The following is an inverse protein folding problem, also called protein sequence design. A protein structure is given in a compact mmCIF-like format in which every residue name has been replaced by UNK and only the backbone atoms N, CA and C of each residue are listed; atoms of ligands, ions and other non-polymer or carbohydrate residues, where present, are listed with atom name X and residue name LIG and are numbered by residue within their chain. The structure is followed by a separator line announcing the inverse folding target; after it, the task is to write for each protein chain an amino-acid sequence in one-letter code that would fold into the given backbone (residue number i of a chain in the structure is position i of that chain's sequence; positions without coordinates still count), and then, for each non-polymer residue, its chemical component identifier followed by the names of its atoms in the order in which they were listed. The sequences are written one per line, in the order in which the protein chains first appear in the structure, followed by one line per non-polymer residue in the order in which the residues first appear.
data_IF_408896491676
#
_entry.id   IF_408896491676
#
_cell.length_a   1.000
_cell.length_b   1.000
_cell.length_c   1.000
_cell.angle_alpha   90.00
_cell.angle_beta   90.00
_cell.angle_gamma   90.00
#
_symmetry.space_group_name_H-M   'P 1'
#
loop_
_entity.id
_entity.type
_entity.pdbx_description
1 polymer ?
#
# COMPACT_ATOMS: atom_id res chain seq x y z
N UNK A 1 -72.05 -33.82 -8.87
CA UNK A 1 -70.75 -34.10 -8.71
C UNK A 1 -69.86 -32.93 -9.47
N UNK A 2 -69.26 -32.01 -8.82
CA UNK A 2 -68.28 -31.30 -9.23
C UNK A 2 -66.63 -31.81 -8.29
N UNK A 3 -65.55 -31.79 -8.98
CA UNK A 3 -64.55 -32.33 -8.44
C UNK A 3 -63.39 -30.87 -9.06
N UNK A 4 -63.26 -29.83 -8.24
CA UNK A 4 -62.61 -29.17 -8.09
C UNK A 4 -60.95 -29.43 -8.04
N UNK A 5 -60.37 -29.02 -8.81
CA UNK A 5 -59.15 -29.58 -8.99
C UNK A 5 -58.42 -28.33 -8.56
N UNK A 6 -57.63 -28.58 -7.21
CA UNK A 6 -56.53 -28.08 -6.58
C UNK A 6 -55.68 -27.58 -7.94
N UNK A 7 -55.05 -26.47 -7.57
CA UNK A 7 -54.12 -25.94 -8.54
C UNK A 7 -52.51 -26.31 -7.41
N UNK A 8 -51.79 -27.19 -8.62
CA UNK A 8 -50.53 -27.69 -7.58
C UNK A 8 -49.43 -26.66 -7.23
N UNK A 9 -49.33 -26.50 -6.16
CA UNK A 9 -48.59 -25.70 -5.23
C UNK A 9 -47.34 -25.86 -5.90
N UNK A 10 -46.82 -24.91 -7.11
CA UNK A 10 -45.69 -25.17 -7.08
C UNK A 10 -44.67 -25.05 -6.28
N UNK A 11 -43.98 -25.35 -5.59
CA UNK A 11 -42.92 -25.54 -4.44
C UNK A 11 -41.87 -24.58 -5.18
N UNK A 12 -42.17 -23.06 -4.92
CA UNK A 12 -40.72 -22.39 -5.18
C UNK A 12 -39.05 -23.11 -4.50
N UNK A 13 -38.80 -24.00 -5.38
CA UNK A 13 -37.30 -24.12 -5.03
C UNK A 13 -36.15 -22.76 -4.35
N UNK A 14 -36.06 -23.24 -3.05
CA UNK A 14 -35.68 -21.96 -2.80
C UNK A 14 -34.11 -22.30 -2.73
N UNK A 15 -33.48 -21.04 -3.52
CA UNK A 15 -32.57 -20.73 -4.07
C UNK A 15 -31.26 -20.61 -2.98
N UNK A 16 -30.56 -21.69 -2.97
CA UNK A 16 -29.32 -21.35 -1.97
C UNK A 16 -28.60 -20.20 -1.56
N UNK A 17 -28.07 -20.56 -0.63
CA UNK A 17 -27.49 -19.02 0.28
C UNK A 17 -26.52 -18.72 -0.41
N UNK A 18 -25.64 -19.86 -0.99
CA UNK A 18 -24.08 -19.55 -1.45
C UNK A 18 -24.24 -19.02 -2.80
N UNK A 19 -25.53 -19.15 -3.26
CA UNK A 19 -25.96 -18.80 -4.49
C UNK A 19 -25.84 -17.06 -4.86
N UNK A 20 -26.43 -16.71 -3.51
CA UNK A 20 -26.73 -14.89 -3.07
C UNK A 20 -25.54 -14.44 -3.16
N UNK A 21 -24.69 -15.49 -2.12
CA UNK A 21 -23.40 -14.98 -1.51
C UNK A 21 -22.27 -14.78 -2.74
N UNK A 22 -22.32 -15.91 -4.03
CA UNK A 22 -21.56 -15.55 -5.06
C UNK A 22 -21.59 -14.18 -5.91
N UNK A 23 -22.83 -14.13 -5.92
CA UNK A 23 -23.99 -13.11 -6.83
C UNK A 23 -23.28 -11.76 -6.63
N UNK A 24 -23.90 -11.47 -5.09
CA UNK A 24 -23.66 -10.31 -4.27
C UNK A 24 -21.72 -9.99 -4.32
N UNK A 25 -20.97 -11.56 -4.30
CA UNK A 25 -19.53 -10.69 -4.02
C UNK A 25 -18.68 -10.36 -5.78
N UNK A 26 -19.64 -10.88 -6.51
CA UNK A 26 -19.32 -10.39 -8.25
C UNK A 26 -19.75 -8.30 -8.28
N UNK A 27 -21.04 -8.88 -7.74
CA UNK A 27 -21.76 -7.17 -7.70
C UNK A 27 -21.16 -5.77 -7.75
N UNK A 28 -20.18 -5.69 -6.94
CA UNK A 28 -19.88 -4.21 -6.55
C UNK A 28 -18.60 -3.58 -8.22
N UNK A 29 -18.32 -5.24 -8.34
CA UNK A 29 -16.94 -4.74 -9.70
C UNK A 29 -17.95 -3.90 -10.89
N UNK A 30 -19.45 -4.23 -11.25
CA UNK A 30 -20.14 -4.34 -12.05
C UNK A 30 -21.55 -2.72 -11.96
N UNK A 31 -21.44 -2.94 -11.03
CA UNK A 31 -22.82 -1.82 -10.15
C UNK A 31 -22.60 -0.80 -9.51
N UNK A 32 -23.50 0.38 -8.81
CA UNK A 32 -23.61 1.40 -7.98
C UNK A 32 -23.59 0.63 -6.72
N UNK A 33 -23.09 0.96 -5.69
CA UNK A 33 -23.56 0.65 -4.64
C UNK A 33 -25.13 1.11 -4.00
N UNK A 34 -25.86 2.45 -5.56
CA UNK A 34 -27.26 2.05 -4.97
C UNK A 34 -27.77 1.46 -5.30
N UNK A 35 -27.61 0.48 -6.64
CA UNK A 35 -28.42 -0.38 -7.38
C UNK A 35 -27.84 -1.71 -6.15
N UNK A 36 -26.83 -1.75 -5.32
CA UNK A 36 -26.79 -3.24 -4.26
C UNK A 36 -27.45 -2.83 -3.65
N UNK A 37 -27.90 -1.39 -2.98
CA UNK A 37 -29.03 -1.19 -1.85
C UNK A 37 -30.54 -1.75 -2.12
N UNK A 38 -30.86 -1.24 -3.49
CA UNK A 38 -31.96 -2.00 -4.15
C UNK A 38 -32.05 -3.41 -4.41
N UNK A 39 -31.11 -3.86 -4.40
CA UNK A 39 -31.29 -5.32 -4.51
C UNK A 39 -31.30 -6.02 -2.69
N UNK A 40 -31.23 -5.04 -1.84
CA UNK A 40 -31.24 -5.70 -0.43
C UNK A 40 -32.66 -5.12 -0.31
N UNK A 41 -33.62 -4.55 -0.81
CA UNK A 41 -35.15 -4.72 -0.72
C UNK A 41 -36.02 -5.63 -1.39
N UNK A 42 -35.48 -6.59 -2.16
CA UNK A 42 -35.82 -7.59 -2.83
C UNK A 42 -36.48 -8.53 -1.88
N UNK A 43 -35.45 -8.96 -1.29
CA UNK A 43 -36.25 -9.88 0.08
C UNK A 43 -35.15 -10.04 1.52
N UNK A 44 -35.47 -10.58 2.12
CA UNK A 44 -33.80 -10.62 3.58
C UNK A 44 -33.12 -11.42 3.11
N UNK A 45 -32.86 -12.30 2.65
CA UNK A 45 -32.04 -13.20 2.31
C UNK A 45 -31.22 -12.12 1.14
N UNK A 46 -31.65 -11.45 0.32
CA UNK A 46 -30.85 -10.91 -0.48
C UNK A 46 -30.42 -9.24 0.32
N UNK A 47 -30.79 -8.88 1.26
CA UNK A 47 -30.86 -8.05 2.41
C UNK A 47 -29.43 -8.46 3.29
N UNK A 48 -29.41 -9.02 3.89
CA UNK A 48 -28.17 -10.14 4.56
C UNK A 48 -27.25 -10.26 4.16
N UNK A 49 -27.19 -10.59 3.06
CA UNK A 49 -25.54 -10.80 1.45
C UNK A 49 -25.34 -9.52 1.24
N UNK A 50 -26.38 -8.68 0.92
CA UNK A 50 -25.94 -6.83 0.80
C UNK A 50 -25.26 -6.75 1.52
N UNK A 51 -25.92 -6.46 3.13
CA UNK A 51 -25.50 -5.74 3.72
C UNK A 51 -23.96 -6.24 4.38
N UNK A 52 -24.12 -7.75 3.95
CA UNK A 52 -22.56 -7.93 4.62
C UNK A 52 -21.20 -7.30 3.37
N UNK A 53 -21.78 -7.20 2.55
CA UNK A 53 -20.82 -6.75 1.20
C UNK A 53 -20.77 -5.20 1.56
N UNK A 54 -21.68 -4.31 1.45
CA UNK A 54 -21.80 -2.73 1.75
C UNK A 54 -20.97 -2.68 2.79
N UNK A 55 -21.15 -3.49 4.12
CA UNK A 55 -20.14 -2.99 5.20
C UNK A 55 -19.58 -3.69 5.72
N UNK A 56 -18.43 -4.79 4.13
CA UNK A 56 -17.43 -5.43 4.67
C UNK A 56 -16.32 -3.89 5.02
N UNK A 57 -16.72 -2.85 4.24
CA UNK A 57 -15.47 -1.63 4.66
C UNK A 57 -15.94 -0.48 4.36
N UNK A 58 -15.77 0.03 5.75
CA UNK A 58 -16.16 0.97 6.33
C UNK A 58 -15.14 1.92 6.78
N UNK A 59 -15.30 3.43 5.78
CA UNK A 59 -14.24 4.41 6.22
C UNK A 59 -14.94 5.31 6.56
N UNK A 60 -14.37 5.93 8.15
CA UNK A 60 -14.44 7.11 8.68
C UNK A 60 -13.46 8.62 8.46
N UNK A 61 -14.36 9.06 8.04
CA UNK A 61 -13.92 11.08 8.34
C UNK A 61 -14.10 11.41 9.76
N UNK A 62 -13.12 12.20 10.62
CA UNK A 62 -13.20 12.69 11.56
C UNK A 62 -12.41 14.59 11.25
N UNK A 63 -13.30 15.47 11.50
CA UNK A 63 -14.59 15.31 12.32
C UNK A 63 -16.12 15.38 11.80
N UNK A 64 -16.40 14.45 10.62
CA UNK A 64 -17.34 14.48 9.84
C UNK A 64 -18.61 13.86 10.27
N UNK A 65 -18.28 12.66 11.27
CA UNK A 65 -18.33 11.51 11.91
C UNK A 65 -19.62 11.95 13.07
N UNK A 66 -20.51 11.36 12.71
CA UNK A 66 -21.70 11.69 13.67
C UNK A 66 -22.27 10.55 14.72
N UNK A 67 -22.63 10.72 15.56
CA UNK A 67 -22.84 9.52 16.92
C UNK A 67 -24.08 8.82 16.36
N UNK A 68 -24.58 9.03 15.64
CA UNK A 68 -26.22 8.53 15.06
C UNK A 68 -25.00 7.40 13.96
N UNK A 69 -24.58 7.50 12.79
CA UNK A 69 -23.74 6.89 12.20
C UNK A 69 -23.09 5.83 13.07
N UNK A 70 -22.10 5.92 14.24
CA UNK A 70 -21.50 5.30 15.22
C UNK A 70 -21.89 4.18 15.83
N UNK A 71 -23.81 4.18 16.39
CA UNK A 71 -24.72 3.71 16.66
C UNK A 71 -25.14 2.65 16.15
N UNK A 72 -25.83 2.81 14.42
CA UNK A 72 -26.19 2.39 13.73
C UNK A 72 -24.86 1.20 13.27
N UNK A 73 -23.73 1.80 13.29
CA UNK A 73 -22.63 0.83 12.81
C UNK A 73 -22.26 -0.15 13.81
N UNK A 74 -22.38 0.09 14.80
CA UNK A 74 -22.39 -0.64 16.15
C UNK A 74 -23.44 -1.72 16.74
N UNK A 75 -24.64 -1.02 16.52
CA UNK A 75 -25.92 -2.01 16.96
C UNK A 75 -26.11 -3.42 15.62
N UNK A 76 -26.01 -2.37 14.34
CA UNK A 76 -26.69 -3.34 13.05
C UNK A 76 -25.30 -3.96 12.37
N UNK A 77 -24.20 -3.55 12.43
CA UNK A 77 -23.12 -3.88 11.26
C UNK A 77 -22.33 -4.00 11.41
N UNK A 78 -21.93 -3.66 12.73
CA UNK A 78 -20.57 -4.58 13.29
C UNK A 78 -19.87 -5.91 12.92
N UNK A 79 -20.74 -6.93 13.04
CA UNK A 79 -20.34 -8.17 12.58
C UNK A 79 -19.97 -8.42 11.36
N UNK A 80 -20.13 -7.54 10.10
CA UNK A 80 -19.94 -7.48 8.76
C UNK A 80 -18.94 -6.54 8.58
N UNK A 81 -18.13 -6.03 9.18
CA UNK A 81 -16.88 -4.89 8.94
C UNK A 81 -15.82 -6.23 9.20
N UNK A 82 -15.00 -5.71 7.85
CA UNK A 82 -13.69 -6.64 7.72
C UNK A 82 -12.59 -5.89 7.60
N UNK A 83 -12.89 -4.65 7.15
CA UNK A 83 -12.04 -3.30 7.01
C UNK A 83 -12.34 -2.41 7.53
N UNK A 84 -11.52 -1.43 8.47
CA UNK A 84 -11.74 0.13 9.05
C UNK A 84 -10.61 0.45 8.59
N UNK A 85 -10.89 1.82 7.92
CA UNK A 85 -10.29 3.12 7.74
C UNK A 85 -10.62 3.97 8.06
N UNK A 86 -9.82 4.85 8.92
CA UNK A 86 -9.95 6.29 9.85
C UNK A 86 -8.85 7.05 9.58
N UNK A 87 -9.59 8.34 8.83
CA UNK A 87 -8.78 9.42 8.27
C UNK A 87 -9.13 10.78 9.70
N UNK A 88 -8.08 10.85 9.97
CA UNK A 88 -8.01 12.04 11.14
C UNK A 88 -7.59 13.63 10.60
N UNK A 89 -8.51 14.01 10.55
CA UNK A 89 -8.13 15.63 9.84
C UNK A 89 -8.18 16.43 10.85
N UNK A 90 -6.79 17.37 10.41
CA UNK A 90 -7.32 18.75 11.77
C UNK A 90 -8.50 19.09 11.10
N UNK A 91 -9.26 19.80 11.60
CA UNK A 91 -10.21 20.78 11.80
C UNK A 91 -9.67 21.98 10.85
N UNK A 92 -10.29 21.69 9.81
CA UNK A 92 -9.65 22.71 8.63
C UNK A 92 -9.69 23.90 9.33
N UNK A 93 -8.97 24.83 9.56
CA UNK A 93 -8.65 26.26 8.70
C UNK A 93 -6.61 26.66 9.21
N UNK A 94 -5.78 26.24 8.51
CA UNK A 94 -4.93 26.96 8.93
C UNK A 94 -4.88 28.17 8.30
N UNK A 95 -5.57 29.42 9.19
CA UNK A 95 -5.50 31.06 8.93
C UNK A 95 -4.70 31.65 10.21
N UNK A 96 -3.78 30.64 10.65
CA UNK A 96 -2.69 31.12 11.81
C UNK A 96 -3.67 31.60 13.14
N UNK A 97 -4.83 31.49 13.32
CA UNK A 97 -5.46 31.27 14.70
C UNK A 97 -5.21 30.90 15.68
N UNK A 98 -4.91 31.06 17.00
CA UNK A 98 -5.07 29.78 17.48
C UNK A 98 -6.30 29.40 17.59
N UNK A 99 -6.18 28.09 17.91
CA UNK A 99 -7.22 27.56 17.97
C UNK A 99 -7.94 26.71 18.92
N UNK A 100 -9.40 26.96 19.49
CA UNK A 100 -9.76 26.52 20.27
C UNK A 100 -10.49 24.96 19.54
N UNK A 101 -10.42 23.82 20.22
CA UNK A 101 -10.70 22.52 19.84
C UNK A 101 -12.22 23.00 19.92
N UNK A 102 -13.03 22.39 18.92
CA UNK A 102 -14.25 22.69 19.28
C UNK A 102 -14.04 20.77 20.30
N UNK A 103 -15.71 20.79 20.83
CA UNK A 103 -15.88 19.55 21.58
C UNK A 103 -15.47 18.34 21.02
N UNK A 104 -14.63 17.78 22.02
CA UNK A 104 -13.90 16.32 21.66
C UNK A 104 -14.69 16.01 20.53
N UNK A 105 -14.26 15.57 19.17
CA UNK A 105 -14.82 14.81 18.47
C UNK A 105 -15.06 12.89 19.44
N UNK A 106 -16.21 12.30 18.92
CA UNK A 106 -16.61 10.72 19.80
C UNK A 106 -15.61 9.93 20.01
N UNK A 107 -14.32 10.08 20.03
CA UNK A 107 -12.86 9.93 20.18
C UNK A 107 -13.57 8.51 21.24
N UNK A 108 -13.87 8.52 22.56
CA UNK A 108 -14.35 7.37 23.25
C UNK A 108 -15.23 6.89 22.56
N UNK A 109 -16.40 6.88 21.84
CA UNK A 109 -17.44 5.94 20.87
C UNK A 109 -16.46 5.32 20.01
N UNK A 110 -15.46 5.97 19.02
CA UNK A 110 -14.69 5.07 18.58
C UNK A 110 -13.70 4.44 18.59
N UNK A 111 -13.20 4.42 20.16
CA UNK A 111 -12.29 3.36 20.87
C UNK A 111 -13.62 2.21 21.21
N UNK A 112 -14.75 2.66 21.59
CA UNK A 112 -15.63 0.94 22.21
C UNK A 112 -15.86 1.00 21.17
N UNK A 113 -16.28 1.25 20.12
CA UNK A 113 -16.62 0.79 18.53
C UNK A 113 -15.15 -0.46 18.27
N UNK A 114 -14.26 0.15 18.05
CA UNK A 114 -12.97 -0.68 17.91
C UNK A 114 -12.89 -1.40 18.80
N UNK A 115 -12.92 -1.33 20.02
CA UNK A 115 -12.28 -2.41 21.07
C UNK A 115 -13.86 -3.42 21.34
N UNK A 116 -14.99 -3.24 21.07
CA UNK A 116 -16.09 -4.03 21.71
C UNK A 116 -16.84 -4.51 20.83
N UNK A 117 -16.73 -3.91 19.67
CA UNK A 117 -17.75 -3.99 18.11
C UNK A 117 -16.70 -4.67 17.24
N UNK A 118 -15.93 -4.08 16.79
CA UNK A 118 -15.18 -4.64 15.33
C UNK A 118 -13.92 -5.45 15.65
N UNK A 119 -13.78 -5.74 16.81
CA UNK A 119 -11.97 -6.45 17.88
C UNK A 119 -12.52 -8.01 17.09
N UNK A 120 -13.32 -8.50 17.34
CA UNK A 120 -13.28 -9.83 16.51
C UNK A 120 -13.31 -10.20 15.53
N UNK A 121 -13.75 -9.13 13.99
CA UNK A 121 -13.99 -9.41 12.89
C UNK A 121 -13.16 -8.81 11.80
N UNK A 122 -12.56 -7.80 12.80
CA UNK A 122 -11.61 -6.87 11.68
C UNK A 122 -10.37 -7.93 11.59
N UNK A 123 -9.86 -7.40 10.13
CA UNK A 123 -8.84 -8.05 9.34
C UNK A 123 -7.82 -7.04 8.71
N UNK A 124 -8.51 -5.91 8.51
CA UNK A 124 -7.94 -4.81 8.17
C UNK A 124 -7.82 -3.85 9.03
N UNK A 125 -7.01 -2.93 9.23
CA UNK A 125 -6.96 -1.70 10.10
C UNK A 125 -6.11 -0.82 9.56
N UNK A 126 -7.38 0.55 9.31
CA UNK A 126 -6.24 1.68 8.34
C UNK A 126 -6.13 2.63 9.25
N UNK A 127 -5.38 3.24 10.21
CA UNK A 127 -5.21 4.70 10.65
C UNK A 127 -4.33 5.62 9.98
N UNK A 128 -4.90 6.88 9.13
CA UNK A 128 -4.69 7.77 9.23
C UNK A 128 -4.73 9.34 9.77
N UNK A 129 -3.38 9.32 10.49
CA UNK A 129 -3.17 10.81 11.34
C UNK A 129 -2.53 11.96 10.84
N UNK A 130 -3.63 13.01 10.43
CA UNK A 130 -2.98 14.08 10.12
C UNK A 130 -2.48 15.21 10.87
N UNK A 131 -2.64 14.98 12.53
CA UNK A 131 -3.14 16.01 13.42
C UNK A 131 -2.09 15.02 14.86
N UNK A 132 -1.33 16.28 15.21
CA UNK A 132 -0.72 15.42 16.92
C UNK A 132 -2.20 15.26 18.19
N UNK A 133 -1.73 13.59 17.97
CA UNK A 133 -2.85 13.59 18.57
C UNK A 133 -2.86 13.94 20.52
N UNK A 134 -3.65 13.96 21.22
CA UNK A 134 -3.30 14.46 22.80
C UNK A 134 -3.57 12.69 23.40
N UNK A 135 -2.99 12.89 24.76
CA UNK A 135 -2.63 11.46 24.88
C UNK A 135 -3.66 10.66 25.59
N UNK A 136 -5.28 10.85 25.27
CA UNK A 136 -6.50 10.23 26.01
C UNK A 136 -6.49 8.94 25.48
N UNK A 137 -6.26 8.41 24.13
CA UNK A 137 -6.45 7.63 23.18
C UNK A 137 -4.93 6.37 23.66
N UNK A 138 -4.68 6.58 24.47
CA UNK A 138 -3.00 5.54 25.03
C UNK A 138 -3.87 4.40 25.14
N UNK A 139 -4.93 3.79 25.14
CA UNK A 139 -5.75 2.55 25.55
C UNK A 139 -5.61 1.95 23.88
N UNK A 140 -5.60 2.47 23.04
CA UNK A 140 -5.82 1.79 21.40
C UNK A 140 -5.02 0.57 21.13
N UNK A 141 -3.46 0.71 21.08
CA UNK A 141 -2.40 -0.06 21.04
C UNK A 141 -2.71 -1.08 21.94
N UNK A 142 -3.44 -0.93 22.99
CA UNK A 142 -3.37 -2.64 23.58
C UNK A 142 -4.67 -3.20 23.01
N UNK A 143 -5.41 -2.82 22.19
CA UNK A 143 -6.56 -3.66 22.08
C UNK A 143 -5.47 -4.80 21.09
N UNK A 144 -6.59 -6.05 20.91
CA UNK A 144 -5.87 -7.46 20.70
C UNK A 144 -6.76 -7.70 19.57
N UNK A 145 -6.64 -7.60 18.17
CA UNK A 145 -7.71 -7.86 17.18
C UNK A 145 -7.24 -9.13 16.30
N UNK A 146 -7.94 -9.96 16.93
CA UNK A 146 -6.96 -11.63 16.49
C UNK A 146 -7.37 -12.42 15.47
N UNK A 147 -8.22 -11.52 14.49
CA UNK A 147 -8.28 -11.64 13.38
C UNK A 147 -7.73 -10.80 12.24
N UNK A 148 -6.57 -10.04 12.70
CA UNK A 148 -5.87 -9.14 11.97
C UNK A 148 -4.88 -9.52 11.23
N UNK A 149 -5.06 -8.87 9.75
CA UNK A 149 -4.10 -9.59 8.61
C UNK A 149 -3.20 -8.60 8.11
N UNK A 150 -3.87 -7.02 8.34
CA UNK A 150 -3.05 -5.97 7.66
C UNK A 150 -3.42 -5.06 8.81
N UNK A 151 -2.27 -4.28 8.87
CA UNK A 151 -1.99 -3.17 9.17
C UNK A 151 -1.39 -1.91 9.14
N UNK A 152 -2.63 -1.02 8.33
CA UNK A 152 -1.54 0.53 8.26
C UNK A 152 -1.59 1.77 8.93
N UNK A 153 -0.58 2.22 8.76
CA UNK A 153 -0.37 3.71 10.17
C UNK A 153 -0.19 4.73 9.38
N UNK A 154 -0.67 5.40 9.13
CA UNK A 154 0.48 7.12 8.30
C UNK A 154 0.12 8.12 9.44
N UNK A 155 1.17 8.80 9.87
CA UNK A 155 1.07 10.36 10.38
C UNK A 155 1.94 11.42 10.30
N UNK A 156 1.31 12.56 10.34
CA UNK A 156 1.48 13.61 9.57
C UNK A 156 2.75 13.88 11.24
N UNK A 157 3.72 14.89 11.69
CA UNK A 157 4.36 15.55 12.38
C UNK A 157 4.21 15.36 13.53
N UNK A 158 4.85 15.38 14.66
CA UNK A 158 4.86 15.17 15.90
C UNK A 158 3.77 14.61 16.59
N UNK A 159 3.77 12.80 15.91
CA UNK A 159 3.42 11.78 16.35
C UNK A 159 4.73 10.93 17.28
N UNK A 160 5.59 11.51 17.60
CA UNK A 160 6.91 10.65 17.72
C UNK A 160 6.46 9.15 19.00
N UNK A 161 5.93 9.93 20.08
CA UNK A 161 5.82 9.10 21.01
C UNK A 161 4.62 7.80 20.53
N UNK A 162 3.65 7.81 19.71
CA UNK A 162 2.95 7.05 19.48
C UNK A 162 3.69 5.54 18.38
N UNK A 163 4.84 6.54 17.91
CA UNK A 163 5.77 5.69 16.69
C UNK A 163 6.72 4.77 17.26
N UNK A 164 7.08 5.31 18.80
CA UNK A 164 8.28 5.12 19.44
C UNK A 164 7.67 4.14 20.78
N UNK A 165 6.41 4.12 21.30
CA UNK A 165 5.77 3.27 22.33
C UNK A 165 4.71 2.28 21.80
N UNK A 166 3.79 3.31 20.95
CA UNK A 166 2.56 2.85 20.80
C UNK A 166 2.58 1.00 19.70
N UNK A 167 3.54 1.72 18.63
CA UNK A 167 3.01 0.80 17.56
C UNK A 167 3.85 -0.19 17.53
N UNK A 168 5.40 -0.16 18.48
CA UNK A 168 5.78 -1.36 18.61
C UNK A 168 5.34 -2.35 19.23
N UNK A 169 4.65 -2.16 20.29
CA UNK A 169 3.46 -2.61 20.80
C UNK A 169 2.78 -3.49 20.50
N UNK A 170 1.87 -2.49 20.16
CA UNK A 170 0.74 -3.29 19.18
C UNK A 170 1.10 -4.43 18.30
N UNK A 171 2.16 -4.18 17.36
CA UNK A 171 2.50 -5.38 16.50
C UNK A 171 2.92 -6.21 16.96
N UNK A 172 3.45 -6.59 18.54
CA UNK A 172 3.66 -7.66 19.22
C UNK A 172 2.84 -8.05 19.68
N UNK A 173 1.69 -7.42 19.76
CA UNK A 173 0.40 -8.33 20.11
C UNK A 173 -0.51 -9.20 18.66
N UNK A 174 -0.02 -9.08 18.10
CA UNK A 174 -0.59 -9.24 16.71
C UNK A 174 0.27 -9.82 15.78
N UNK A 175 0.94 -11.19 16.45
CA UNK A 175 1.96 -11.87 15.54
C UNK A 175 1.08 -12.78 14.24
N UNK A 176 0.25 -12.36 13.89
CA UNK A 176 -0.35 -13.60 12.95
C UNK A 176 -0.47 -12.05 11.74
N UNK A 177 0.01 -10.99 11.65
CA UNK A 177 -0.06 -9.96 10.51
C UNK A 177 0.83 -10.59 9.01
N UNK A 178 0.28 -10.15 7.99
CA UNK A 178 0.76 -10.63 6.92
C UNK A 178 1.21 -9.11 5.86
N UNK A 179 0.63 -7.92 6.25
CA UNK A 179 0.68 -6.89 5.93
C UNK A 179 1.00 -5.52 6.57
N UNK A 180 1.94 -4.80 6.80
CA UNK A 180 2.62 -4.04 7.43
C UNK A 180 2.36 -2.85 6.76
N UNK A 181 1.63 -1.57 7.09
CA UNK A 181 2.49 0.06 6.25
C UNK A 181 2.67 0.85 6.98
N UNK A 182 3.32 1.30 7.15
CA UNK A 182 4.29 2.47 7.90
C UNK A 182 4.57 3.79 7.57
N UNK A 183 3.64 5.03 7.51
CA UNK A 183 4.92 5.77 7.00
C UNK A 183 4.36 6.89 7.71
N UNK A 184 5.94 7.13 8.38
CA UNK A 184 6.24 8.99 9.17
C UNK A 184 6.42 9.94 9.09
N UNK A 185 6.70 10.90 9.88
CA UNK A 185 6.69 12.32 8.78
C UNK A 185 8.63 12.67 10.32
N UNK A 186 9.10 12.37 11.24
CA UNK A 186 10.11 11.96 11.59
C UNK A 186 10.62 11.47 11.67
N UNK A 187 12.24 11.48 11.49
CA UNK A 187 13.30 10.46 10.72
C UNK A 187 13.84 9.99 12.28
N UNK A 188 14.49 10.45 12.90
CA UNK A 188 15.13 11.09 13.95
C UNK A 188 15.74 10.25 15.29
N UNK A 189 14.47 10.00 15.88
CA UNK A 189 14.15 9.46 17.62
C UNK A 189 14.04 7.71 17.48
N UNK A 190 13.23 7.48 17.13
CA UNK A 190 12.58 5.65 16.89
C UNK A 190 13.10 4.75 16.79
N UNK A 191 13.97 4.35 16.88
CA UNK A 191 15.09 3.37 16.63
C UNK A 191 15.60 2.59 18.00
N UNK A 192 15.67 2.80 18.75
CA UNK A 192 16.52 2.49 20.08
C UNK A 192 15.23 1.09 20.16
N UNK A 193 14.18 1.34 21.05
CA UNK A 193 13.00 0.20 21.82
C UNK A 193 12.95 -0.61 20.74
N UNK A 194 12.98 -0.75 19.43
CA UNK A 194 12.52 -1.94 18.76
C UNK A 194 13.36 -2.56 18.68
N UNK A 195 15.10 -1.89 18.51
CA UNK A 195 16.23 -3.06 18.81
C UNK A 195 16.14 -3.52 19.71
N UNK A 196 15.85 -2.58 20.96
CA UNK A 196 15.73 -3.73 22.18
C UNK A 196 14.77 -5.12 22.10
N UNK A 197 13.52 -4.76 21.85
CA UNK A 197 12.44 -6.01 21.79
C UNK A 197 13.22 -7.39 20.40
N UNK A 198 13.36 -7.08 19.32
CA UNK A 198 14.35 -8.09 18.50
C UNK A 198 16.02 -8.15 19.11
N UNK A 199 16.70 -7.69 19.78
CA UNK A 199 17.70 -7.60 20.74
C UNK A 199 17.52 -9.00 21.68
N UNK A 200 16.22 -8.61 22.41
CA UNK A 200 15.87 -9.89 23.73
C UNK A 200 14.94 -11.31 22.43
N UNK A 201 15.07 -11.12 21.30
CA UNK A 201 14.39 -12.28 20.34
C UNK A 201 13.55 -12.27 19.54
N UNK A 202 12.57 -11.56 20.16
CA UNK A 202 11.29 -11.36 19.76
C UNK A 202 10.97 -11.15 18.60
N UNK A 203 10.99 -12.32 17.49
CA UNK A 203 10.57 -12.17 16.15
C UNK A 203 8.53 -11.71 15.89
N UNK A 204 8.78 -10.14 16.07
CA UNK A 204 7.47 -9.26 16.11
C UNK A 204 6.31 -9.64 15.31
N UNK A 205 7.13 -9.60 14.10
CA UNK A 205 6.07 -9.73 12.76
C UNK A 205 6.88 -10.95 11.63
N UNK A 206 6.45 -12.51 12.24
CA UNK A 206 6.80 -13.81 12.04
C UNK A 206 5.94 -13.96 10.55
N UNK A 207 5.13 -13.52 10.46
CA UNK A 207 4.18 -14.05 9.29
C UNK A 207 4.48 -12.65 7.90
N UNK A 208 5.05 -11.90 8.06
CA UNK A 208 5.21 -10.42 7.28
C UNK A 208 5.59 -11.08 5.81
N UNK A 209 4.58 -10.40 4.70
CA UNK A 209 4.68 -11.16 3.31
C UNK A 209 4.95 -9.32 2.50
N UNK A 210 4.39 -8.49 3.02
CA UNK A 210 4.06 -7.24 2.32
C UNK A 210 4.31 -6.29 3.22
N UNK A 211 5.32 -5.53 2.88
CA UNK A 211 5.97 -4.10 3.47
C UNK A 211 6.10 -2.91 2.83
N UNK A 212 4.83 -2.26 3.53
CA UNK A 212 5.62 -0.38 2.89
C UNK A 212 5.62 0.66 3.95
N UNK A 213 6.70 1.07 3.49
CA UNK A 213 7.07 2.37 5.01
C UNK A 213 8.33 2.63 3.79
N UNK A 214 8.61 3.88 5.07
CA UNK A 214 10.13 4.68 5.07
C UNK A 214 11.13 3.57 4.85
N UNK A 215 12.62 3.96 4.10
CA UNK A 215 13.59 3.08 4.60
C UNK A 215 14.11 3.06 5.56
N UNK A 216 13.74 3.89 6.12
CA UNK A 216 14.13 3.33 7.53
C UNK A 216 13.22 2.76 8.54
N UNK A 217 11.80 2.92 8.47
CA UNK A 217 10.75 2.23 8.51
C UNK A 217 11.58 0.33 8.39
N UNK A 218 11.67 0.14 7.48
CA UNK A 218 11.91 -1.08 6.79
C UNK A 218 13.31 -1.29 7.27
N UNK A 219 14.16 -0.92 7.92
CA UNK A 219 15.50 -1.38 8.72
C UNK A 219 14.66 -1.45 9.95
N UNK A 220 13.61 -1.14 10.53
CA UNK A 220 12.91 -1.38 11.71
C UNK A 220 12.22 -3.06 11.54
N UNK A 221 11.56 -3.03 10.09
CA UNK A 221 10.57 -4.03 10.20
C UNK A 221 11.61 -5.56 9.62
N UNK A 222 12.74 -5.24 9.37
CA UNK A 222 13.24 -5.99 9.06
C UNK A 222 14.96 -5.97 9.90
N UNK A 223 14.78 -5.71 10.96
CA UNK A 223 16.06 -5.90 11.82
C UNK A 223 16.50 -7.78 12.20
N UNK A 224 15.29 -8.73 11.81
CA UNK A 224 15.70 -10.01 11.63
C UNK A 224 15.18 -10.15 10.51
N UNK A 225 16.12 -11.48 9.56
CA UNK A 225 15.46 -11.83 8.29
C UNK A 225 14.19 -12.33 7.92
N UNK A 226 13.59 -11.60 6.89
CA UNK A 226 12.01 -12.09 6.60
C UNK A 226 11.98 -12.80 5.47
N UNK A 227 12.15 -13.91 5.53
CA UNK A 227 12.66 -14.86 4.05
C UNK A 227 11.85 -14.86 3.13
N UNK A 228 10.03 -15.01 3.80
CA UNK A 228 9.17 -14.94 3.37
C UNK A 228 8.43 -13.56 2.49
N UNK A 229 9.39 -12.32 3.34
CA UNK A 229 8.60 -11.25 2.49
C UNK A 229 8.62 -11.13 1.14
N UNK A 230 7.52 -10.77 0.27
CA UNK A 230 7.13 -11.32 -1.01
C UNK A 230 6.99 -9.32 -1.46
N UNK A 231 6.72 -8.40 -1.14
CA UNK A 231 6.26 -7.38 -1.28
C UNK A 231 6.92 -6.23 -0.27
N UNK A 232 7.87 -5.03 -0.77
CA UNK A 232 8.91 -4.09 -0.61
C UNK A 232 8.80 -3.00 -1.02
N UNK A 233 7.72 -1.96 -0.50
CA UNK A 233 7.50 -0.68 -1.08
C UNK A 233 7.96 0.63 -0.07
N UNK A 234 8.97 1.03 -1.07
CA UNK A 234 10.04 2.53 0.19
C UNK A 234 9.32 3.40 -0.49
N UNK A 235 8.76 3.96 0.41
CA UNK A 235 8.44 5.78 0.04
C UNK A 235 9.42 7.06 0.52
N UNK A 236 9.16 7.61 0.27
CA UNK A 236 10.28 8.85 0.58
C UNK A 236 10.33 9.45 1.76
N UNK A 237 11.40 9.39 2.53
CA UNK A 237 11.37 9.63 4.30
C UNK A 237 11.38 11.38 3.86
N UNK A 238 10.72 12.10 4.97
CA UNK A 238 10.64 13.84 4.81
C UNK A 238 11.57 14.57 5.23
N UNK A 239 12.92 13.81 5.50
CA UNK A 239 14.14 15.09 6.29
C UNK A 239 15.25 14.08 5.96
N UNK A 240 16.07 13.98 4.74
CA UNK A 240 17.08 14.25 4.98
C UNK A 240 17.83 13.46 3.66
N UNK A 241 17.92 13.79 2.13
CA UNK A 241 18.33 13.70 1.09
C UNK A 241 19.66 12.94 0.84
N UNK A 242 20.57 13.05 1.86
CA UNK A 242 21.99 12.01 2.01
C UNK A 242 22.01 11.21 2.91
N UNK A 243 21.04 11.29 4.04
CA UNK A 243 20.97 10.05 5.29
C UNK A 243 20.32 8.93 4.65
N UNK A 244 19.68 8.53 3.86
CA UNK A 244 18.73 7.61 3.22
C UNK A 244 19.47 6.71 2.57
N UNK A 245 20.53 6.90 2.36
CA UNK A 245 21.43 6.09 1.23
C UNK A 245 22.28 5.23 1.94
N UNK A 246 22.59 5.03 2.82
CA UNK A 246 23.37 3.99 3.89
C UNK A 246 22.65 3.43 4.70
N UNK A 247 21.65 3.58 4.91
CA UNK A 247 20.23 3.28 5.30
C UNK A 247 19.84 1.66 4.88
N UNK A 248 19.01 2.32 3.80
CA UNK A 248 19.15 1.52 2.14
C UNK A 248 19.98 0.05 1.86
N UNK A 249 21.69 0.82 1.97
CA UNK A 249 22.89 0.30 1.57
C UNK A 249 22.54 -0.94 2.37
N UNK A 250 22.08 -0.89 3.89
CA UNK A 250 22.06 -2.42 4.92
C UNK A 250 20.89 -2.55 4.43
N UNK A 251 19.74 -2.08 4.18
CA UNK A 251 18.70 -3.37 3.85
C UNK A 251 18.86 -4.78 2.83
N UNK A 252 19.60 -3.82 1.57
CA UNK A 252 19.75 -4.29 0.16
C UNK A 252 20.65 -5.23 0.57
N UNK A 253 21.85 -5.54 1.31
CA UNK A 253 22.52 -6.13 1.58
C UNK A 253 21.88 -7.51 2.35
N UNK A 254 21.17 -7.60 3.38
CA UNK A 254 20.30 -8.52 3.13
C UNK A 254 19.55 -9.22 2.03
N UNK A 255 19.32 -10.56 2.14
CA UNK A 255 18.75 -11.28 1.58
C UNK A 255 17.17 -11.64 0.90
N UNK A 256 16.68 -11.11 0.20
CA UNK A 256 15.10 -11.69 -0.16
C UNK A 256 14.76 -12.88 -1.06
N UNK A 257 14.88 -13.63 -0.57
CA UNK A 257 14.56 -14.93 -1.46
C UNK A 257 13.73 -14.88 -2.37
N UNK A 258 12.04 -14.48 -1.27
CA UNK A 258 11.08 -14.61 -2.00
C UNK A 258 10.19 -13.34 -2.64
N UNK A 259 10.75 -11.99 -2.43
CA UNK A 259 10.52 -10.74 -2.92
C UNK A 259 10.61 -10.89 -4.50
N UNK A 260 9.10 -10.54 -4.89
CA UNK A 260 8.44 -10.58 -6.00
C UNK A 260 8.47 -9.01 -6.79
N UNK A 261 8.72 -8.43 -5.27
CA UNK A 261 7.65 -6.78 -5.94
C UNK A 261 8.66 -5.79 -4.92
N UNK A 262 9.49 -4.79 -5.75
CA UNK A 262 10.39 -3.82 -5.16
C UNK A 262 9.88 -2.20 -5.54
N UNK A 263 9.53 -1.72 -4.76
CA UNK A 263 9.58 -0.27 -5.08
C UNK A 263 10.28 0.46 -4.20
N UNK A 264 11.27 1.21 -4.97
CA UNK A 264 11.82 2.22 -4.44
C UNK A 264 12.01 3.97 -4.33
N UNK A 265 12.44 4.44 -3.77
CA UNK A 265 11.93 6.15 -3.38
C UNK A 265 12.49 6.37 -4.44
N UNK A 266 11.93 7.51 -4.89
CA UNK A 266 12.43 8.36 -6.22
C UNK A 266 14.14 9.14 -6.21
N UNK A 267 14.59 9.05 -4.63
CA UNK A 267 15.68 9.94 -4.53
C UNK A 267 16.81 9.03 -4.33
N UNK A 268 16.63 7.83 -4.77
CA UNK A 268 17.65 6.46 -4.29
C UNK A 268 18.49 6.59 -5.18
N UNK A 269 19.75 6.76 -4.78
CA UNK A 269 21.09 6.79 -5.66
C UNK A 269 20.84 5.76 -6.45
N UNK A 270 21.71 6.66 -7.58
CA UNK A 270 21.55 5.09 -8.95
C UNK A 270 23.47 4.34 -8.11
N UNK A 271 24.13 5.09 -7.65
CA UNK A 271 25.39 3.93 -7.26
C UNK A 271 24.58 3.24 -6.46
N UNK A 272 24.02 2.93 -5.70
CA UNK A 272 23.57 1.70 -4.30
C UNK A 272 22.47 0.95 -5.27
N UNK A 273 21.94 1.08 -5.91
CA UNK A 273 20.93 0.69 -6.95
C UNK A 273 22.02 -0.75 -7.61
N UNK A 274 22.85 -0.44 -8.64
CA UNK A 274 24.10 -0.92 -9.24
C UNK A 274 24.81 -1.93 -8.50
N UNK A 275 25.06 -1.47 -7.11
CA UNK A 275 25.54 -1.66 -6.06
C UNK A 275 24.83 -3.34 -5.54
N UNK A 276 23.55 -3.02 -4.97
CA UNK A 276 23.07 -3.92 -4.10
C UNK A 276 21.65 -4.33 -4.87
N UNK A 277 20.79 -4.05 -5.81
CA UNK A 277 20.22 -4.79 -6.58
C UNK A 277 20.31 -5.47 -7.33
N UNK A 278 20.97 -7.04 -7.34
CA UNK A 278 21.03 -8.16 -7.93
C UNK A 278 20.81 -9.04 -7.96
N UNK A 279 20.51 -9.77 -9.15
CA UNK A 279 20.06 -11.06 -8.73
C UNK A 279 20.44 -12.22 -7.93
N UNK A 280 21.03 -11.93 -7.05
CA UNK A 280 21.56 -13.22 -6.26
C UNK A 280 20.97 -12.33 -4.86
N UNK A 281 20.54 -11.04 -4.79
CA UNK A 281 19.27 -10.77 -4.00
C UNK A 281 18.53 -11.07 -3.70
N UNK A 282 18.11 -10.81 -5.18
CA UNK A 282 16.18 -11.14 -5.17
C UNK A 282 16.10 -11.89 -6.50
N UNK A 283 16.67 -13.35 -6.34
CA UNK A 283 16.05 -14.33 -7.33
C UNK A 283 15.22 -14.60 -8.22
N UNK A 284 13.71 -13.94 -7.46
CA UNK A 284 12.56 -14.43 -8.00
C UNK A 284 11.53 -12.80 -8.47
N UNK A 285 12.61 -11.61 -8.66
CA UNK A 285 12.20 -10.42 -8.53
C UNK A 285 11.42 -10.54 -10.12
N UNK A 286 10.00 -9.71 -9.84
CA UNK A 286 9.17 -10.07 -10.61
C UNK A 286 8.65 -8.38 -11.14
N UNK A 287 8.95 -7.47 -10.30
CA UNK A 287 8.18 -5.86 -10.30
C UNK A 287 9.26 -4.97 -9.44
N UNK A 288 10.40 -4.33 -10.38
CA UNK A 288 11.38 -3.30 -9.61
C UNK A 288 10.75 -1.81 -10.08
N UNK A 289 9.93 -0.72 -9.39
CA UNK A 289 9.42 -0.02 -9.59
C UNK A 289 10.69 1.29 -8.76
N UNK A 290 10.56 3.24 -9.88
CA UNK A 290 11.43 3.78 -9.57
C UNK A 290 13.10 3.43 -9.44
N UNK A 291 13.60 3.28 -10.15
CA UNK A 291 14.82 2.91 -10.46
C UNK A 291 15.62 4.06 -11.15
N UNK A 292 16.64 4.67 -10.55
CA UNK A 292 17.24 6.52 -10.82
C UNK A 292 18.45 5.30 -12.06
N UNK A 293 18.16 5.99 -13.18
CA UNK A 293 19.83 5.68 -14.22
C UNK A 293 20.62 6.25 -14.25
N UNK A 294 20.12 7.29 -13.38
CA UNK A 294 21.65 8.28 -13.30
C UNK A 294 21.08 9.39 -14.55
N UNK A 295 22.22 11.05 -14.76
CA UNK A 295 22.21 11.61 -15.73
C UNK A 295 22.97 11.25 -17.14
N UNK A 296 21.84 11.16 -18.04
CA UNK A 296 22.55 11.20 -19.22
C UNK A 296 23.21 12.73 -20.25
N UNK A 297 24.53 12.91 -19.51
CA UNK A 297 24.98 14.18 -20.02
C UNK A 297 25.53 14.03 -21.01
N UNK A 298 26.48 13.05 -21.74
CA UNK A 298 27.18 12.51 -23.24
C UNK A 298 26.85 11.37 -23.69
N UNK A 299 27.21 10.75 -24.82
CA UNK A 299 26.93 9.36 -25.78
C UNK A 299 27.45 8.70 -24.65
N UNK A 300 29.42 8.57 -24.16
CA UNK A 300 29.87 8.29 -23.17
C UNK A 300 29.27 7.67 -21.65
N UNK A 301 28.07 8.58 -21.74
CA UNK A 301 27.50 7.68 -20.47
C UNK A 301 26.46 6.88 -20.74
N UNK A 302 25.92 6.93 -21.60
CA UNK A 302 25.01 5.78 -22.64
C UNK A 302 26.16 4.06 -22.95
N UNK A 303 26.83 4.22 -22.56
CA UNK A 303 27.90 3.14 -23.10
C UNK A 303 28.29 2.48 -22.28
N UNK A 304 28.64 3.50 -20.71
CA UNK A 304 28.76 3.34 -19.67
C UNK A 304 27.46 2.70 -18.94
N UNK A 305 26.26 3.62 -18.67
CA UNK A 305 24.86 2.99 -19.13
C UNK A 305 24.77 1.22 -19.76
N UNK A 306 24.67 1.20 -20.42
CA UNK A 306 25.06 -0.23 -21.09
C UNK A 306 26.13 -1.20 -20.29
N UNK A 307 27.41 -1.14 -20.23
CA UNK A 307 27.86 -1.84 -19.42
C UNK A 307 27.50 -2.06 -18.01
N UNK A 308 27.09 -1.46 -17.11
CA UNK A 308 27.09 -1.08 -16.07
C UNK A 308 25.69 -1.77 -15.61
N UNK A 309 24.27 -1.97 -16.62
CA UNK A 309 23.20 -2.79 -16.44
C UNK A 309 23.31 -3.86 -17.20
N UNK A 310 23.48 -4.43 -17.86
CA UNK A 310 23.66 -5.59 -18.59
C UNK A 310 24.17 -6.50 -17.71
N UNK A 311 25.28 -6.14 -16.89
CA UNK A 311 26.20 -7.09 -16.21
C UNK A 311 25.54 -6.82 -15.01
N UNK A 312 25.11 -6.08 -14.13
CA UNK A 312 24.56 -6.08 -12.96
C UNK A 312 23.00 -6.64 -12.85
N UNK A 313 21.87 -5.73 -13.45
CA UNK A 313 20.63 -6.03 -14.02
C UNK A 313 20.16 -6.99 -14.69
N UNK A 314 20.55 -7.88 -14.24
CA UNK A 314 19.98 -9.55 -15.36
C UNK A 314 18.87 -10.31 -14.29
N UNK A 315 17.93 -9.61 -14.06
CA UNK A 315 16.81 -10.40 -13.74
C UNK A 315 16.00 -11.30 -14.59
N UNK A 316 16.14 -12.65 -14.73
CA UNK A 316 15.34 -13.22 -15.54
C UNK A 316 13.87 -13.18 -15.34
N UNK A 317 13.56 -13.06 -14.19
CA UNK A 317 11.93 -13.13 -14.08
C UNK A 317 11.42 -11.87 -13.88
N UNK A 318 11.89 -10.41 -14.23
CA UNK A 318 11.60 -9.21 -14.44
C UNK A 318 10.54 -9.01 -15.44
N UNK A 319 9.05 -8.77 -15.06
CA UNK A 319 8.16 -8.30 -16.18
C UNK A 319 8.00 -6.96 -16.09
N UNK A 320 8.18 -6.25 -15.14
CA UNK A 320 7.72 -4.72 -14.72
C UNK A 320 9.02 -4.24 -14.24
N UNK A 321 9.06 -3.02 -15.15
CA UNK A 321 10.22 -1.93 -14.76
C UNK A 321 9.64 -0.66 -14.79
N UNK A 322 9.79 0.63 -13.95
CA UNK A 322 9.50 1.89 -14.22
C UNK A 322 11.33 2.29 -13.70
N UNK A 323 11.31 3.60 -14.39
CA UNK A 323 13.12 3.98 -13.84
C UNK A 323 12.70 5.26 -14.63
N UNK A 324 13.71 6.30 -14.05
CA UNK A 324 13.89 7.88 -14.00
C UNK A 324 15.43 8.33 -14.76
N UNK A 325 15.03 9.46 -15.26
CA UNK A 325 16.64 10.00 -16.20
C UNK A 325 16.57 11.14 -16.10
N UNK A 326 17.79 11.63 -15.53
CA UNK A 326 18.05 13.17 -15.50
C UNK A 326 18.98 13.78 -16.20
N UNK A 327 18.40 13.91 -17.50
CA UNK A 327 19.58 14.43 -18.57
C UNK A 327 19.57 16.05 -18.08
N UNK A 328 21.09 16.31 -18.08
CA UNK A 328 21.03 17.77 -17.52
C UNK A 328 21.08 18.88 -18.93
N UNK A 329 19.94 19.70 -18.64
CA UNK A 329 19.84 20.74 -19.65
C UNK A 329 19.46 20.26 -20.93
N UNK A 330 19.08 19.30 -21.19
CA UNK A 330 18.57 19.23 -22.92
C UNK A 330 17.35 17.34 -22.62
N UNK A 331 16.62 17.55 -23.37
CA UNK A 331 15.60 16.72 -23.55
C UNK A 331 15.76 15.56 -24.10
N UNK A 332 15.36 14.06 -23.42
CA UNK A 332 15.69 12.54 -23.85
C UNK A 332 15.26 12.59 -25.19
N UNK A 333 16.06 12.19 -26.24
CA UNK A 333 15.77 12.06 -27.82
C UNK A 333 15.25 10.35 -27.68
N UNK A 334 14.23 10.44 -28.73
CA UNK A 334 13.64 9.12 -28.83
C UNK A 334 14.35 8.15 -29.16
N UNK A 335 15.18 8.32 -30.06
CA UNK A 335 16.53 7.42 -30.55
C UNK A 335 17.10 6.77 -29.33
N UNK A 336 17.13 7.92 -28.34
CA UNK A 336 17.98 7.37 -26.78
C UNK A 336 17.33 6.32 -26.33
N UNK A 337 16.03 7.11 -26.18
CA UNK A 337 15.11 5.97 -25.37
C UNK A 337 14.59 4.60 -25.86
N UNK A 338 15.29 4.58 -27.35
CA UNK A 338 14.54 2.98 -28.03
C UNK A 338 16.28 2.54 -27.71
N UNK A 339 17.15 3.33 -27.89
CA UNK A 339 18.46 2.38 -27.41
C UNK A 339 18.52 2.06 -25.81
N UNK A 340 18.13 2.45 -25.08
CA UNK A 340 18.10 2.26 -23.99
C UNK A 340 17.12 1.20 -23.53
N UNK A 341 16.01 1.24 -23.79
CA UNK A 341 14.84 0.14 -24.01
C UNK A 341 15.56 -0.92 -24.23
N UNK A 342 16.08 -1.55 -25.90
CA UNK A 342 16.50 -2.44 -26.62
C UNK A 342 17.65 -3.00 -25.27
N UNK A 343 18.88 -2.38 -23.97
CA UNK A 343 19.74 -2.37 -23.53
C UNK A 343 18.61 -3.31 -22.48
N UNK A 344 18.36 -2.63 -21.90
CA UNK A 344 17.32 -3.66 -20.72
C UNK A 344 16.59 -4.51 -21.23
N UNK A 345 16.20 -4.67 -22.44
CA UNK A 345 15.76 -5.86 -22.40
C UNK A 345 16.35 -6.80 -22.79
N UNK A 346 17.79 -6.83 -23.16
CA UNK A 346 19.04 -7.63 -23.26
C UNK A 346 19.12 -8.60 -21.93
N UNK A 347 19.29 -7.75 -20.85
CA UNK A 347 19.70 -8.01 -19.64
C UNK A 347 17.95 -8.87 -19.22
N UNK A 348 16.99 -7.98 -19.37
CA UNK A 348 15.89 -8.68 -19.15
C UNK A 348 14.68 -9.52 -19.87
N UNK A 349 14.88 -10.47 -20.51
CA UNK A 349 13.93 -11.23 -21.76
C UNK A 349 12.91 -12.03 -21.02
N UNK A 350 12.46 -11.21 -19.82
CA UNK A 350 10.79 -11.44 -19.63
C UNK A 350 10.02 -10.09 -19.58
N UNK A 351 10.79 -8.99 -19.62
CA UNK A 351 10.29 -7.54 -19.60
C UNK A 351 9.13 -7.80 -20.25
N UNK A 352 8.05 -7.37 -19.95
CA UNK A 352 6.42 -6.71 -20.33
C UNK A 352 6.14 -5.54 -20.59
N UNK A 353 6.90 -4.69 -19.34
CA UNK A 353 6.50 -3.31 -19.61
C UNK A 353 7.86 -2.67 -18.69
N UNK A 354 7.75 -1.46 -19.24
CA UNK A 354 8.85 -0.29 -19.10
C UNK A 354 8.46 0.56 -19.17
N UNK A 355 8.56 1.63 -18.21
CA UNK A 355 8.17 2.71 -17.95
C UNK A 355 9.79 4.00 -17.93
N UNK A 356 10.00 5.06 -18.67
CA UNK A 356 11.32 5.53 -18.66
C UNK A 356 10.24 7.22 -18.65
N UNK A 357 10.50 7.77 -17.76
CA UNK A 357 10.06 9.26 -17.57
C UNK A 357 11.85 10.20 -17.25
N UNK A 358 11.02 11.66 -18.32
CA UNK A 358 12.59 12.58 -18.29
C UNK A 358 12.01 13.23 -17.11
N UNK A 359 13.56 13.59 -16.12
CA UNK A 359 13.63 13.94 -14.73
C UNK A 359 13.70 15.77 -15.61
N UNK A 360 14.06 15.92 -16.79
CA UNK A 360 14.07 17.35 -16.62
C UNK A 360 12.37 18.15 -17.52
N UNK A 361 11.09 17.15 -17.82
CA UNK A 361 9.85 17.38 -17.98
C UNK A 361 9.42 16.49 -17.29
N UNK A 362 8.91 16.95 -15.68
CA UNK A 362 7.86 15.98 -15.23
C UNK A 362 6.92 14.91 -15.66
N UNK A 363 6.47 16.07 -16.64
CA UNK A 363 4.98 15.36 -17.39
C UNK A 363 4.88 14.69 -18.57
N UNK A 364 6.42 13.90 -18.77
CA UNK A 364 7.04 13.60 -20.26
C UNK A 364 7.41 12.29 -20.13
N UNK A 365 7.19 11.14 -20.44
CA UNK A 365 7.08 9.85 -20.22
C UNK A 365 7.16 8.54 -21.28
N UNK A 366 8.06 8.18 -21.23
CA UNK A 366 7.93 6.86 -22.40
C UNK A 366 7.67 5.45 -21.93
N UNK A 367 6.17 4.94 -22.47
CA UNK A 367 6.25 3.94 -21.58
C UNK A 367 6.34 2.84 -22.96
N UNK A 368 6.87 1.74 -22.79
CA UNK A 368 7.18 0.81 -23.45
C UNK A 368 6.51 -0.76 -23.25
N UNK A 369 5.69 -1.09 -24.10
CA UNK A 369 5.18 -2.51 -24.32
C UNK A 369 6.21 -3.52 -24.81
N UNK A 370 6.10 -4.55 -25.04
CA UNK A 370 6.62 -5.21 -25.56
C UNK A 370 5.63 -6.53 -26.42
N UNK A 371 5.54 -6.97 -27.17
CA UNK A 371 4.93 -7.71 -28.45
C UNK A 371 5.05 -9.42 -27.64
N UNK A 372 4.40 -10.32 -28.26
CA UNK A 372 5.01 -12.00 -28.28
C UNK A 372 6.41 -12.12 -29.11
N UNK A 373 6.67 -11.44 -30.05
CA UNK A 373 7.58 -11.61 -30.45
C UNK A 373 8.91 -10.45 -29.61
N UNK A 374 8.83 -9.87 -28.85
CA UNK A 374 9.92 -8.99 -28.22
C UNK A 374 10.14 -7.73 -28.83
N UNK A 375 8.80 -7.28 -29.56
CA UNK A 375 9.24 -5.99 -30.28
C UNK A 375 8.62 -5.02 -29.39
N UNK A 376 9.36 -3.66 -29.33
CA UNK A 376 8.99 -2.70 -28.46
C UNK A 376 7.94 -1.47 -29.10
N UNK A 377 6.93 -1.67 -28.68
CA UNK A 377 5.84 -0.74 -28.76
C UNK A 377 6.36 0.40 -28.01
N UNK A 378 6.39 1.82 -28.47
CA UNK A 378 7.24 2.99 -27.26
C UNK A 378 6.17 4.11 -27.94
N UNK A 379 5.46 4.54 -26.83
CA UNK A 379 4.50 5.43 -26.56
C UNK A 379 5.00 6.78 -25.59
N UNK A 380 4.72 7.86 -26.35
CA UNK A 380 5.33 9.17 -25.67
C UNK A 380 4.35 9.86 -25.55
N UNK A 381 3.90 9.83 -23.34
CA UNK A 381 3.11 10.61 -22.79
C UNK A 381 3.29 11.95 -22.59
N UNK A 382 2.69 12.71 -23.34
CA UNK A 382 2.98 14.35 -22.86
C UNK A 382 1.79 14.74 -22.07
N UNK A 383 1.36 15.28 -21.03
CA UNK A 383 0.32 16.04 -20.18
C UNK A 383 -0.37 14.97 -19.79
N UNK A 384 -0.13 15.20 -18.47
CA UNK A 384 -1.44 13.98 -17.64
C UNK A 384 -0.63 14.33 -15.83
N UNK A 385 -1.75 14.39 -15.28
CA UNK A 385 -1.62 14.30 -13.67
C UNK A 385 -1.08 12.81 -13.22
N UNK A 386 -0.43 12.41 -12.48
CA UNK A 386 0.34 11.17 -12.32
C UNK A 386 -0.57 10.33 -12.07
N UNK A 387 -1.26 9.61 -12.99
CA UNK A 387 -1.65 8.83 -13.37
C UNK A 387 -0.59 7.55 -12.43
N UNK A 388 -0.86 7.54 -11.58
CA UNK A 388 -0.94 5.58 -10.66
C UNK A 388 -0.20 4.82 -11.52
N UNK A 389 1.35 4.64 -11.48
CA UNK A 389 1.93 3.24 -11.81
C UNK A 389 0.92 2.18 -11.61
N UNK A 390 0.65 0.96 -12.39
CA UNK A 390 -0.68 0.14 -12.87
C UNK A 390 -0.47 -1.30 -11.85
N UNK A 391 0.53 -0.40 -10.75
CA UNK A 391 -0.11 -1.72 -9.30
C UNK A 391 -1.47 -1.39 -8.99
N UNK A 392 -2.43 -2.99 -8.98
CA UNK A 392 -3.52 -2.93 -8.52
C UNK A 392 -3.76 -1.74 -7.65
N UNK A 393 -5.05 -0.66 -7.89
CA UNK A 393 -5.06 -0.01 -6.96
C UNK A 393 -5.46 -0.42 -5.07
N UNK A 394 -5.67 -1.91 -4.99
CA UNK A 394 -5.70 -2.59 -3.63
C UNK A 394 -4.53 -2.11 -3.69
N UNK A 395 -3.53 -1.96 -3.94
CA UNK A 395 -2.19 -2.25 -2.73
C UNK A 395 -1.16 -0.98 -2.87
N UNK A 396 -1.55 0.18 -3.22
CA UNK A 396 -1.07 1.18 -2.30
C UNK A 396 -1.49 1.80 -1.47
N UNK A 397 -0.87 2.10 -0.44
CA UNK A 397 -0.90 3.25 0.10
C UNK A 397 -0.42 4.57 -0.29
N UNK A 398 -1.68 5.40 -0.36
CA UNK A 398 -1.35 6.79 -1.60
C UNK A 398 -0.44 7.05 -0.23
N UNK A 399 0.84 7.22 -0.52
CA UNK A 399 1.47 8.06 0.15
C UNK A 399 0.97 9.74 -0.17
N UNK A 400 1.05 10.11 1.32
CA UNK A 400 0.32 11.62 1.62
C UNK A 400 0.78 12.72 0.72
N UNK A 401 2.09 12.31 0.34
CA UNK A 401 3.04 13.41 -0.24
C UNK A 401 3.15 13.48 -1.82
N UNK A 402 1.62 13.54 -2.21
CA UNK A 402 1.85 14.09 -3.53
C UNK A 402 1.95 15.57 -3.93
#
# INVERSE_FOLDING_TARGET
MSTTTHPAQTQMATIPVELYRTIVECLPQDISKADLVNFSLASHAWKAEVDRVLWSRVTMEVPDLTLELLSVLEQQHSRHVRRFTMWLWPDNRYDGTPYVLPECPPYDRIHDLLHKSLQPSLTHLHLHLRKAWTTDWQSWYRAHFPALKTFHFTAMDHNDYWIQACIPEFLARHPGIEEVGIFDGDEHLHFQELKKLEAEGTNILPNLRVLQTTPRGALWCLSLEKPQLEVMVLGKGMYNPNGHNDQLAVLVRQKFPALRVLDLPETFEHSLILAYIQPRSFPVLEELYNVYLGPITRAADLEKLYRDYISHFSHPHLRILTCHLRSRGRRVRHEEVTQIITWIRSGCPSLQHLELSDGNERNRRFKCTFDSEGKPDIRLMVGGSMMESQLPSSRRLVSPFC
#
